data_IF_218489451592
#
_entry.id   IF_218489451592
#
_cell.length_a   1.000
_cell.length_b   1.000
_cell.length_c   1.000
_cell.angle_alpha   90.00
_cell.angle_beta   90.00
_cell.angle_gamma   90.00
#
_symmetry.space_group_name_H-M   'P 1'
#
loop_
_entity.id
_entity.type
_entity.pdbx_description
1 polymer ?
#
# COMPACT_ATOMS: atom_id res chain seq x y z
N UNK A 1 -4.38 -5.24 32.47
CA UNK A 1 -4.21 -6.59 31.31
C UNK A 1 -3.19 -6.27 30.98
N UNK A 2 -1.92 -6.76 30.76
CA UNK A 2 -0.73 -6.09 29.54
C UNK A 2 -1.49 -6.80 28.60
N UNK A 3 -1.39 -6.08 27.51
CA UNK A 3 -1.82 -6.55 25.90
C UNK A 3 -0.69 -7.08 25.49
N UNK A 4 -1.34 -8.55 24.87
CA UNK A 4 -0.15 -9.51 24.72
C UNK A 4 0.12 -8.52 23.21
N UNK A 5 1.33 -8.48 22.74
CA UNK A 5 2.42 -8.26 21.79
C UNK A 5 1.29 -8.75 20.46
N UNK A 6 1.46 -7.74 19.73
CA UNK A 6 0.54 -7.51 18.24
C UNK A 6 1.90 -8.40 17.32
N UNK A 7 1.07 -9.73 16.41
CA UNK A 7 2.13 -10.51 15.54
C UNK A 7 1.61 -10.55 14.20
N UNK A 8 2.72 -10.85 13.39
CA UNK A 8 2.56 -10.90 12.10
C UNK A 8 2.06 -12.38 11.90
N UNK A 9 1.30 -12.56 10.87
CA UNK A 9 0.75 -13.64 10.16
C UNK A 9 2.30 -14.96 10.76
N UNK A 10 2.95 -15.02 10.10
CA UNK A 10 4.15 -15.85 10.11
C UNK A 10 4.28 -16.29 11.87
N UNK A 11 4.36 -15.29 12.45
CA UNK A 11 4.87 -15.39 13.98
C UNK A 11 3.38 -15.60 14.77
N UNK A 12 2.63 -16.40 13.83
CA UNK A 12 1.18 -17.58 14.70
C UNK A 12 1.58 -18.73 14.25
N UNK A 13 2.41 -19.04 13.35
CA UNK A 13 2.75 -20.53 12.62
C UNK A 13 1.53 -20.76 11.44
N UNK A 14 1.08 -19.78 10.97
CA UNK A 14 0.31 -19.67 9.58
C UNK A 14 1.13 -18.98 8.30
N UNK A 15 1.17 -19.47 6.99
CA UNK A 15 1.74 -19.66 6.02
C UNK A 15 1.26 -19.49 4.70
N UNK A 16 1.13 -18.11 4.16
CA UNK A 16 0.88 -18.18 2.64
C UNK A 16 1.41 -18.10 1.73
N UNK A 17 1.05 -19.17 1.33
CA UNK A 17 1.50 -19.37 -0.29
C UNK A 17 2.70 -20.41 -0.03
N UNK A 18 3.69 -20.54 -1.58
CA UNK A 18 4.81 -21.32 -0.80
C UNK A 18 6.25 -21.14 -1.12
N UNK A 19 6.30 -19.79 -1.80
CA UNK A 19 7.28 -18.47 -2.33
C UNK A 19 8.03 -17.90 -0.90
N UNK A 20 9.73 -18.32 -0.69
CA UNK A 20 9.98 -17.91 0.49
C UNK A 20 9.94 -16.39 0.81
N UNK A 21 9.50 -15.52 2.05
CA UNK A 21 9.60 -14.51 1.91
C UNK A 21 11.28 -13.52 1.92
N UNK A 22 11.40 -12.16 1.59
CA UNK A 22 12.53 -11.46 1.70
C UNK A 22 13.22 -11.73 3.72
N UNK A 23 14.58 -11.00 4.09
CA UNK A 23 14.40 -10.98 5.16
C UNK A 23 13.64 -10.28 6.11
N UNK A 24 12.96 -9.06 5.91
CA UNK A 24 11.93 -8.40 6.85
C UNK A 24 10.47 -8.97 6.45
N UNK A 25 10.66 -9.78 5.05
CA UNK A 25 9.20 -10.18 4.56
C UNK A 25 8.03 -8.58 4.71
N UNK A 26 8.86 -7.54 3.87
CA UNK A 26 8.41 -6.45 3.78
C UNK A 26 8.98 -5.40 2.52
N UNK A 27 7.48 -4.56 1.90
CA UNK A 27 8.18 -3.72 0.58
C UNK A 27 9.13 -3.76 0.65
N UNK A 28 10.13 -3.18 1.84
CA UNK A 28 11.19 -2.62 2.05
C UNK A 28 12.25 -3.38 1.54
N UNK A 29 12.17 -4.87 1.75
CA UNK A 29 12.90 -6.01 0.91
C UNK A 29 13.62 -5.98 -0.64
N UNK A 30 12.97 -4.65 -1.16
CA UNK A 30 13.05 -4.17 -2.26
C UNK A 30 14.23 -3.41 -2.59
N UNK A 31 15.36 -3.65 -2.66
CA UNK A 31 16.60 -2.81 -2.55
C UNK A 31 15.97 -1.34 -2.94
N UNK A 32 16.48 0.26 -2.20
CA UNK A 32 15.93 1.15 -2.54
C UNK A 32 14.38 1.47 -2.10
N UNK A 33 13.60 0.74 -1.98
CA UNK A 33 12.42 1.20 -1.74
C UNK A 33 12.21 1.52 0.40
N UNK A 34 11.50 3.06 0.41
CA UNK A 34 11.70 3.68 1.64
C UNK A 34 10.27 3.84 2.15
N UNK A 35 9.90 3.44 3.62
CA UNK A 35 8.19 3.58 3.83
C UNK A 35 8.18 4.68 5.36
N UNK A 36 7.88 5.74 4.84
CA UNK A 36 7.23 6.64 6.09
C UNK A 36 5.99 7.17 6.63
N UNK A 37 5.68 7.28 7.81
CA UNK A 37 4.25 7.26 8.29
C UNK A 37 4.36 8.53 9.14
N UNK A 38 3.04 9.27 9.39
CA UNK A 38 2.70 9.94 10.53
C UNK A 38 1.00 9.16 10.48
N UNK A 39 1.07 9.45 12.13
CA UNK A 39 0.01 8.72 12.69
C UNK A 39 -0.45 9.43 13.88
N UNK A 40 -1.81 10.36 13.03
CA UNK A 40 -2.36 11.23 14.18
C UNK A 40 -3.21 10.21 14.72
N UNK A 41 -3.67 10.50 16.45
CA UNK A 41 -4.01 10.11 17.66
C UNK A 41 -4.75 10.87 18.35
N UNK A 42 -5.52 11.98 17.93
CA UNK A 42 -5.78 13.18 18.69
C UNK A 42 -7.35 13.15 19.45
N UNK A 43 -7.68 13.22 20.60
CA UNK A 43 -8.70 13.06 21.19
C UNK A 43 -9.51 11.68 20.92
N UNK A 44 -10.88 11.79 20.83
CA UNK A 44 -11.22 10.40 20.72
C UNK A 44 -12.23 10.40 19.38
N UNK A 45 -11.53 11.65 18.40
CA UNK A 45 -12.52 11.97 17.18
C UNK A 45 -11.19 11.96 15.57
N UNK A 46 -9.70 11.77 16.04
CA UNK A 46 -8.67 12.19 15.25
C UNK A 46 -7.97 10.82 15.30
N UNK A 47 -8.29 10.13 14.09
CA UNK A 47 -7.81 8.52 13.95
C UNK A 47 -6.94 8.48 12.43
N UNK A 48 -6.39 9.12 11.82
CA UNK A 48 -5.78 9.38 11.09
C UNK A 48 -4.33 9.44 10.50
N UNK A 49 -3.77 9.70 8.70
CA UNK A 49 -2.71 10.17 8.84
C UNK A 49 -2.31 10.23 6.85
N UNK A 50 -0.99 9.70 7.37
CA UNK A 50 -0.59 9.61 5.89
C UNK A 50 0.60 8.44 6.17
N UNK A 51 0.95 7.77 4.62
CA UNK A 51 2.17 7.31 4.61
C UNK A 51 2.49 7.08 2.96
N UNK A 52 4.14 7.46 3.01
CA UNK A 52 5.31 7.87 1.97
C UNK A 52 5.70 6.64 1.59
N UNK A 53 5.46 5.74 0.53
CA UNK A 53 6.36 5.26 -0.43
C UNK A 53 6.70 5.91 -1.26
N UNK A 54 8.57 5.66 -0.89
CA UNK A 54 9.76 6.31 -1.89
C UNK A 54 10.38 4.83 -2.74
N UNK A 55 10.01 4.81 -4.23
CA UNK A 55 10.80 4.04 -4.98
C UNK A 55 12.38 3.93 -4.88
N UNK A 56 12.98 5.47 -4.22
CA UNK A 56 14.33 5.13 -4.00
C UNK A 56 14.66 6.51 -3.06
N UNK A 57 15.57 6.74 -2.71
CA UNK A 57 15.89 7.75 -1.92
C UNK A 57 16.62 9.04 -2.55
N UNK A 58 16.70 9.32 -4.17
CA UNK A 58 16.57 10.06 -5.21
C UNK A 58 15.88 11.12 -5.49
N UNK A 59 15.99 12.10 -6.17
CA UNK A 59 14.98 12.82 -7.51
C UNK A 59 14.38 12.28 -7.91
N UNK A 60 13.24 11.70 -7.34
CA UNK A 60 12.07 10.89 -8.75
C UNK A 60 12.01 11.42 -9.72
N UNK A 61 12.06 13.13 -9.62
CA UNK A 61 11.53 13.84 -11.03
C UNK A 61 12.47 13.64 -12.07
N UNK A 62 13.95 13.81 -11.81
CA UNK A 62 14.62 13.67 -11.90
C UNK A 62 15.24 12.11 -13.02
N UNK A 63 15.06 11.15 -12.05
CA UNK A 63 15.72 9.66 -12.32
C UNK A 63 13.90 9.14 -11.82
N UNK A 64 13.16 8.60 -13.24
CA UNK A 64 12.13 8.38 -12.91
C UNK A 64 11.76 6.71 -12.84
N UNK A 65 10.86 6.23 -12.18
CA UNK A 65 10.94 4.50 -12.15
C UNK A 65 9.66 3.91 -13.43
N UNK A 66 9.78 2.77 -13.80
CA UNK A 66 8.82 2.23 -14.98
C UNK A 66 7.94 1.92 -13.49
N UNK A 67 6.50 1.91 -13.87
CA UNK A 67 4.95 1.75 -13.28
C UNK A 67 4.09 1.19 -14.50
N UNK A 68 2.90 0.94 -13.36
CA UNK A 68 1.75 0.20 -14.10
C UNK A 68 0.60 0.34 -13.16
N UNK A 69 -0.67 0.64 -13.18
CA UNK A 69 -1.49 0.88 -12.79
C UNK A 69 -2.80 0.34 -12.76
N UNK A 70 -3.50 -0.50 -11.89
CA UNK A 70 -5.26 -1.52 -12.34
C UNK A 70 -5.92 -1.12 -11.55
N UNK A 71 -6.76 -0.86 -12.03
CA UNK A 71 -8.97 -0.48 -11.10
C UNK A 71 -9.23 -1.72 -11.27
N UNK A 72 -9.42 -2.54 -10.29
CA UNK A 72 -10.54 -3.23 -10.42
C UNK A 72 -12.25 -2.77 -10.13
N UNK A 73 -12.17 -1.94 -8.49
CA UNK A 73 -13.47 -1.33 -8.85
C UNK A 73 -13.22 0.35 -8.66
N UNK A 74 -14.12 1.14 -9.15
CA UNK A 74 -13.57 2.43 -8.91
C UNK A 74 -14.07 3.61 -7.78
N UNK A 75 -14.56 3.26 -6.89
CA UNK A 75 -15.56 3.79 -6.16
C UNK A 75 -14.39 4.71 -5.13
N UNK A 76 -13.45 5.45 -5.72
CA UNK A 76 -12.51 6.51 -4.54
C UNK A 76 -11.11 7.25 -5.80
N UNK A 77 -10.57 7.86 -5.36
CA UNK A 77 -9.93 8.76 -5.97
C UNK A 77 -8.47 8.67 -5.81
N UNK A 78 -7.96 7.96 -6.64
CA UNK A 78 -6.24 7.57 -6.83
C UNK A 78 -5.85 9.09 -7.76
N UNK A 79 -5.27 9.78 -7.18
CA UNK A 79 -4.92 10.92 -7.73
C UNK A 79 -3.15 10.60 -8.82
N UNK A 80 -3.08 11.05 -9.84
CA UNK A 80 -2.07 10.91 -10.66
C UNK A 80 -2.43 9.66 -11.86
N UNK A 81 -3.17 8.62 -11.45
CA UNK A 81 -3.05 7.16 -11.85
C UNK A 81 -3.32 7.65 -13.96
N UNK A 82 -4.24 8.99 -14.21
CA UNK A 82 -4.12 8.81 -15.97
C UNK A 82 -3.01 8.72 -16.70
N UNK A 83 -1.76 10.08 -15.72
CA UNK A 83 -0.97 9.66 -16.22
C UNK A 83 0.25 8.86 -15.83
N UNK A 84 0.02 8.29 -14.87
CA UNK A 84 0.85 6.63 -14.70
C UNK A 84 0.35 5.79 -16.27
N UNK A 85 -0.90 5.79 -16.21
CA UNK A 85 -1.46 4.61 -17.46
C UNK A 85 -0.62 5.38 -18.95
N UNK A 86 -0.85 6.49 -19.13
CA UNK A 86 -0.37 7.25 -19.94
C UNK A 86 1.36 7.04 -20.24
N UNK A 87 2.08 7.29 -19.43
CA UNK A 87 3.07 7.40 -19.29
C UNK A 87 4.03 6.19 -19.12
N UNK A 88 3.37 5.39 -17.88
CA UNK A 88 3.99 4.22 -17.56
C UNK A 88 5.04 4.49 -16.59
N UNK A 89 5.06 5.82 -15.84
CA UNK A 89 6.53 6.10 -14.79
C UNK A 89 5.47 6.87 -13.55
N UNK A 90 6.86 6.71 -12.89
CA UNK A 90 6.30 7.75 -11.12
C UNK A 90 7.72 8.56 -11.90
N UNK A 91 6.73 9.69 -11.15
CA UNK A 91 7.78 10.97 -10.52
C UNK A 91 8.05 11.47 -9.62
N UNK A 92 7.03 11.28 -8.76
CA UNK A 92 6.99 11.44 -7.17
C UNK A 92 6.53 10.43 -6.17
N UNK A 93 7.43 10.32 -5.09
CA UNK A 93 6.52 9.40 -4.02
C UNK A 93 5.36 9.08 -3.97
N UNK A 94 5.19 8.13 -3.75
CA UNK A 94 3.18 7.97 -3.74
C UNK A 94 2.87 8.07 -2.13
N UNK A 95 1.81 8.70 -1.62
CA UNK A 95 1.22 9.50 -0.48
C UNK A 95 -0.29 8.55 -0.26
N UNK A 96 -0.39 7.72 0.61
CA UNK A 96 -1.71 6.92 0.98
C UNK A 96 -2.09 7.77 2.34
N UNK A 97 -3.42 8.39 1.86
CA UNK A 97 -3.85 9.17 3.14
C UNK A 97 -5.50 8.48 3.20
N UNK A 98 -6.65 9.49 3.71
CA UNK A 98 -7.57 9.65 3.76
C UNK A 98 -8.24 10.55 2.68
N UNK A 99 -9.10 9.91 2.21
CA UNK A 99 -10.30 10.73 1.34
C UNK A 99 -10.64 12.01 1.25
N UNK A 100 -10.69 12.49 2.24
CA UNK A 100 -10.94 13.99 1.95
C UNK A 100 -9.14 15.07 1.94
N UNK A 101 -8.05 13.91 2.39
CA UNK A 101 -7.00 14.45 2.24
C UNK A 101 -6.16 14.44 1.14
N UNK A 102 -7.00 13.88 0.30
CA UNK A 102 -6.12 14.01 -1.24
C UNK A 102 -5.69 15.06 -1.81
N UNK A 103 -6.23 16.18 -1.81
CA UNK A 103 -5.86 17.72 -2.64
C UNK A 103 -4.78 18.00 -1.59
N UNK A 104 -4.45 18.06 -0.33
CA UNK A 104 -3.61 18.37 0.29
C UNK A 104 -2.29 17.65 0.04
N UNK A 105 -2.48 16.29 -0.29
CA UNK A 105 -1.61 15.06 -0.53
C UNK A 105 -0.37 15.67 -1.64
N UNK A 106 -1.43 15.90 -2.45
CA UNK A 106 -1.13 16.95 -4.02
C UNK A 106 -0.30 18.06 -3.60
N UNK A 107 -0.61 18.67 -2.70
CA UNK A 107 0.11 19.96 -2.03
C UNK A 107 1.34 19.47 -1.36
N UNK A 108 1.54 18.61 -0.82
CA UNK A 108 2.90 18.09 -0.38
C UNK A 108 3.72 17.82 -0.98
N UNK A 109 2.82 16.79 -1.74
CA UNK A 109 4.33 15.94 -2.97
C UNK A 109 4.33 16.76 -3.93
N UNK A 110 3.97 18.35 -4.08
CA UNK A 110 4.17 19.21 -5.35
C UNK A 110 5.13 19.91 -4.32
N UNK A 111 5.20 20.28 -3.22
CA UNK A 111 6.26 20.77 -2.04
C UNK A 111 7.49 20.77 -2.11
N UNK A 112 7.07 19.01 -1.97
CA UNK A 112 8.41 18.48 -1.14
C UNK A 112 9.29 18.31 -3.19
N UNK A 113 8.93 18.07 -3.96
CA UNK A 113 9.56 17.92 -5.44
C UNK A 113 9.96 19.21 -6.23
N UNK A 114 9.19 19.91 -5.70
CA UNK A 114 10.01 21.36 -6.14
C UNK A 114 10.70 22.30 -5.50
N UNK A 115 10.93 21.65 -4.01
CA UNK A 115 12.16 22.05 -3.49
C UNK A 115 13.69 21.14 -3.59
N UNK A 116 13.52 20.13 -4.29
CA UNK A 116 14.68 19.39 -4.76
C UNK A 116 15.55 19.73 -5.74
N UNK A 117 16.85 19.98 -5.11
CA UNK A 117 17.65 20.34 -5.96
C UNK A 117 17.73 19.71 -7.35
N UNK A 118 18.11 20.08 -8.26
CA UNK A 118 17.57 19.64 -10.26
C UNK A 118 16.22 19.93 -10.78
N UNK A 119 15.11 20.33 -9.62
CA UNK A 119 13.59 20.19 -10.21
C UNK A 119 13.42 22.31 -10.75
N UNK A 120 14.50 23.17 -10.36
CA UNK A 120 14.40 24.25 -10.52
C UNK A 120 12.93 25.01 -11.50
N UNK A 121 13.66 24.06 -13.13
CA UNK A 121 13.00 24.68 -13.79
C UNK A 121 11.38 23.34 -14.14
N UNK A 122 10.81 23.20 -13.15
CA UNK A 122 9.95 22.45 -12.61
C UNK A 122 8.54 22.86 -12.85
N UNK A 123 7.37 22.70 -14.19
CA UNK A 123 6.59 23.14 -14.37
C UNK A 123 5.10 22.89 -14.27
N UNK A 124 4.95 21.33 -13.98
CA UNK A 124 4.06 20.43 -14.30
C UNK A 124 4.18 19.10 -13.12
N UNK A 125 3.65 18.78 -12.08
CA UNK A 125 3.93 17.56 -11.58
C UNK A 125 2.73 16.48 -11.58
N UNK A 126 3.04 15.19 -11.94
CA UNK A 126 2.31 14.60 -11.05
C UNK A 126 2.22 13.99 -10.10
N UNK A 127 1.57 14.38 -9.14
CA UNK A 127 1.66 13.99 -7.69
C UNK A 127 0.65 12.63 -7.33
N UNK A 128 1.39 11.84 -7.11
CA UNK A 128 0.80 10.33 -7.14
C UNK A 128 -0.06 9.93 -5.56
N UNK A 129 -1.72 10.49 -5.41
CA UNK A 129 -2.38 9.77 -4.20
C UNK A 129 -2.61 8.80 -3.74
N UNK A 130 -3.32 7.39 -3.09
CA UNK A 130 -4.19 6.68 -2.72
C UNK A 130 -5.17 6.83 -1.71
N UNK A 131 -5.97 6.32 -1.32
CA UNK A 131 -6.74 6.32 -0.41
C UNK A 131 -7.52 5.65 -0.05
N UNK A 132 -8.33 5.80 1.17
CA UNK A 132 -9.24 4.97 1.92
C UNK A 132 -10.58 5.67 2.67
N UNK A 133 -11.22 5.48 2.83
CA UNK A 133 -12.15 6.18 3.92
C UNK A 133 -12.39 6.10 5.20
N UNK A 134 -11.59 6.51 5.78
CA UNK A 134 -11.62 5.87 7.46
C UNK A 134 -12.47 6.95 8.31
N UNK A 135 -13.97 7.66 7.99
CA UNK A 135 -15.03 8.43 8.39
C UNK A 135 -15.73 6.83 9.34
N UNK A 136 -15.53 5.77 9.33
CA UNK A 136 -15.99 5.41 10.95
C UNK A 136 -15.41 4.91 12.10
N UNK A 137 -13.95 5.83 11.96
CA UNK A 137 -13.11 5.47 13.31
C UNK A 137 -12.70 6.94 13.26
N UNK A 138 -12.37 7.89 12.37
CA UNK A 138 -11.98 9.12 12.51
C UNK A 138 -13.08 10.69 11.88
N UNK A 139 -13.21 11.64 12.43
CA UNK A 139 -13.56 12.97 12.10
C UNK A 139 -12.91 13.57 10.49
N UNK A 140 -13.49 12.64 9.41
CA UNK A 140 -12.56 12.82 8.30
C UNK A 140 -12.95 14.51 7.46
N UNK A 141 -14.24 15.15 8.56
CA UNK A 141 -14.24 16.50 8.22
C UNK A 141 -13.75 17.24 8.86
N UNK A 142 -12.54 17.07 9.84
CA UNK A 142 -11.89 17.89 10.37
C UNK A 142 -10.50 18.48 10.26
N UNK A 143 -10.35 18.31 8.88
CA UNK A 143 -9.41 18.35 7.29
C UNK A 143 -7.81 17.76 8.39
N UNK A 144 -8.12 16.86 8.47
CA UNK A 144 -6.68 16.21 8.69
C UNK A 144 -6.22 14.95 7.96
N UNK A 145 -4.96 14.74 7.39
CA UNK A 145 -3.99 15.58 8.11
C UNK A 145 -3.88 16.57 7.59
N UNK A 146 -2.67 17.59 7.77
CA UNK A 146 -2.02 18.89 7.54
C UNK A 146 -1.34 18.61 6.20
N UNK A 147 -0.94 19.68 5.16
CA UNK A 147 0.01 19.47 4.36
C UNK A 147 1.51 18.85 4.65
N UNK A 148 1.71 19.67 5.89
CA UNK A 148 3.20 19.65 7.18
C UNK A 148 3.57 18.09 7.26
N UNK A 149 2.36 18.12 7.87
CA UNK A 149 2.50 16.52 8.11
C UNK A 149 2.48 15.14 7.70
N UNK A 150 2.07 15.52 6.27
CA UNK A 150 2.11 14.87 5.15
C UNK A 150 3.40 14.75 4.49
N UNK A 151 4.10 15.67 4.30
CA UNK A 151 5.15 16.07 3.87
C UNK A 151 6.36 15.45 5.10
N UNK A 152 5.59 15.69 6.59
CA UNK A 152 6.65 14.87 7.59
C UNK A 152 6.19 13.06 6.92
N UNK A 153 5.44 12.87 6.66
CA UNK A 153 5.75 10.97 6.26
C UNK A 153 6.36 10.89 5.54
N UNK A 154 6.44 11.67 4.31
CA UNK A 154 7.72 11.76 3.26
C UNK A 154 9.49 11.75 3.69
N UNK A 155 9.16 12.87 4.48
CA UNK A 155 11.05 12.91 5.28
C UNK A 155 10.83 11.69 6.45
N UNK A 156 10.25 11.25 7.38
CA UNK A 156 10.35 9.85 8.11
C UNK A 156 10.59 9.01 6.60
N UNK A 157 10.36 8.69 5.97
CA UNK A 157 10.95 7.52 5.09
C UNK A 157 12.26 6.91 4.83
N UNK A 158 11.81 5.83 5.44
CA UNK A 158 13.09 4.73 5.76
C UNK A 158 13.16 3.69 5.12
N UNK A 159 14.48 2.56 4.85
CA UNK A 159 14.63 1.06 4.51
C UNK A 159 14.37 0.28 5.77
N UNK A 160 14.49 -0.92 6.13
CA UNK A 160 14.61 -1.45 7.06
C UNK A 160 13.17 -2.03 7.30
N UNK A 161 12.61 -2.55 8.71
CA UNK A 161 11.39 -2.84 9.14
C UNK A 161 10.05 -1.81 8.98
N UNK A 162 9.02 -2.23 8.53
CA UNK A 162 7.99 -1.03 8.12
C UNK A 162 6.94 -1.34 9.34
N UNK A 163 6.33 -0.30 10.51
CA UNK A 163 5.54 -0.67 11.10
C UNK A 163 3.77 -0.78 10.31
N UNK A 164 3.43 -2.12 10.90
CA UNK A 164 1.97 -1.88 10.28
C UNK A 164 1.21 -1.66 11.25
N UNK A 165 -0.43 -2.41 10.98
CA UNK A 165 -1.84 -2.15 12.05
C UNK A 165 -2.00 -0.54 11.54
N UNK A 166 -2.94 0.07 13.21
CA UNK A 166 -3.16 1.63 13.02
C UNK A 166 -2.17 2.23 12.86
N UNK A 167 -1.58 2.48 12.03
CA UNK A 167 -0.46 3.55 12.10
C UNK A 167 -0.62 4.14 10.57
N UNK A 168 0.08 5.10 10.21
CA UNK A 168 0.38 6.11 8.99
C UNK A 168 -1.15 6.35 8.67
N UNK A 169 -1.41 5.99 7.44
CA UNK A 169 -2.81 6.08 6.47
C UNK A 169 -3.65 4.91 6.93
N UNK A 170 -3.38 3.99 7.66
CA UNK A 170 -3.77 2.66 8.19
C UNK A 170 -4.77 3.53 9.68
N UNK A 171 -4.53 4.62 10.79
CA UNK A 171 -5.20 5.12 11.79
C UNK A 171 -6.52 4.48 12.35
N UNK A 172 -7.23 5.04 10.97
CA UNK A 172 -9.00 5.02 11.19
C UNK A 172 -9.33 4.04 10.05
N UNK A 173 -8.52 3.33 9.26
CA UNK A 173 -9.04 1.99 8.63
C UNK A 173 -10.08 0.72 9.48
N UNK A 174 -10.76 -0.01 8.72
CA UNK A 174 -11.73 -1.11 9.25
C UNK A 174 -11.55 -1.60 7.91
N UNK A 175 -11.48 -3.39 7.97
CA UNK A 175 -11.34 -4.24 7.64
C UNK A 175 -12.16 -5.38 7.81
N UNK A 176 -13.15 -6.04 7.28
CA UNK A 176 -14.04 -7.34 7.86
C UNK A 176 -14.76 -6.81 9.03
N UNK A 177 -14.93 -5.76 9.52
CA UNK A 177 -15.91 -5.30 10.97
C UNK A 177 -14.82 -5.57 11.81
N UNK A 178 -13.52 -5.50 11.75
CA UNK A 178 -12.61 -5.90 12.05
C UNK A 178 -11.27 -4.43 12.43
N UNK A 179 -10.56 -4.01 13.15
CA UNK A 179 -9.66 -3.05 13.05
C UNK A 179 -8.88 -3.21 11.71
N UNK A 180 -8.39 -2.63 10.98
CA UNK A 180 -7.43 -2.95 9.50
C UNK A 180 -6.42 -1.60 9.91
N UNK A 181 -5.75 -1.40 8.78
CA UNK A 181 -4.47 -0.54 9.22
C UNK A 181 -3.38 -0.76 7.69
N UNK A 182 -2.65 -0.49 8.05
CA UNK A 182 -0.82 -0.36 6.83
C UNK A 182 -0.79 -1.96 7.28
N UNK A 183 -0.47 -3.04 6.21
CA UNK A 183 0.05 -4.39 6.56
C UNK A 183 1.02 -4.31 5.14
N UNK A 184 2.06 -4.97 5.26
CA UNK A 184 3.28 -5.48 3.93
C UNK A 184 3.76 -7.23 4.31
N UNK A 185 4.09 -7.85 3.15
CA UNK A 185 4.76 -8.58 3.08
C UNK A 185 6.21 -8.64 1.69
N UNK A 186 6.61 -9.22 1.43
CA UNK A 186 7.25 -9.86 0.46
C UNK A 186 7.89 -11.37 -0.11
N UNK A 187 8.11 -11.49 -1.39
CA UNK A 187 8.72 -12.75 -1.70
C UNK A 187 10.09 -12.59 -2.22
N UNK A 188 10.73 -13.61 -2.68
CA UNK A 188 11.75 -13.93 -2.78
C UNK A 188 11.78 -14.51 -4.54
N UNK A 189 11.87 -14.44 -5.31
CA UNK A 189 11.40 -15.53 -6.53
C UNK A 189 12.73 -15.71 -7.37
N UNK A 190 12.62 -17.20 -8.32
CA UNK A 190 13.53 -17.25 -9.28
C UNK A 190 12.86 -16.76 -10.74
N UNK A 191 13.31 -16.35 -11.45
CA UNK A 191 13.16 -16.41 -12.57
C UNK A 191 14.49 -16.31 -13.56
N UNK A 192 13.90 -17.64 -14.13
CA UNK A 192 15.30 -17.95 -15.36
C UNK A 192 16.61 -18.20 -14.31
N UNK A 193 17.22 -17.34 -14.48
CA UNK A 193 18.81 -17.52 -13.82
C UNK A 193 18.85 -16.82 -12.04
N UNK A 194 18.43 -15.97 -12.14
CA UNK A 194 18.24 -14.95 -11.08
C UNK A 194 16.81 -14.62 -10.37
N UNK A 195 17.20 -14.27 -8.72
CA UNK A 195 16.27 -14.12 -8.13
C UNK A 195 15.79 -12.56 -8.23
N UNK A 196 14.52 -12.25 -7.89
CA UNK A 196 14.04 -10.82 -8.04
C UNK A 196 13.22 -11.13 -6.68
N UNK A 197 12.88 -9.28 -6.04
CA UNK A 197 11.95 -9.84 -4.73
C UNK A 197 10.93 -9.08 -5.74
N UNK A 198 9.69 -9.32 -4.68
CA UNK A 198 8.30 -8.76 -5.06
C UNK A 198 8.19 -8.42 -3.29
N UNK A 199 7.61 -6.98 -3.22
CA UNK A 199 7.36 -6.52 -2.12
C UNK A 199 5.79 -5.95 -2.20
N UNK A 200 4.79 -6.07 -1.40
CA UNK A 200 3.41 -5.47 -1.38
C UNK A 200 2.95 -4.53 0.06
N UNK A 201 3.01 -3.81 -0.23
CA UNK A 201 2.18 -2.64 0.79
C UNK A 201 1.08 -2.33 0.77
N UNK A 202 0.04 -2.87 2.01
CA UNK A 202 -1.54 -2.06 1.73
C UNK A 202 -1.79 -1.26 2.42
N UNK A 203 -3.13 -0.73 2.08
CA UNK A 203 -3.99 -0.23 3.36
C UNK A 203 -5.52 -0.74 2.97
N UNK A 204 -5.77 -1.29 4.20
CA UNK A 204 -6.84 -2.66 4.01
C UNK A 204 -7.66 -1.28 4.89
N UNK A 205 -8.96 -1.98 3.97
CA UNK A 205 -10.07 -0.66 5.24
C UNK A 205 -11.70 -0.93 3.64
N UNK A 206 -11.63 -2.70 3.97
CA UNK A 206 -12.75 -3.21 3.06
C UNK A 206 -13.47 -4.32 3.50
N UNK A 207 -14.92 -5.29 3.18
CA UNK A 207 -15.75 -5.63 3.86
C UNK A 207 -15.07 -7.23 2.99
N UNK A 208 -16.12 -8.47 3.78
CA UNK A 208 -16.33 -9.29 3.24
C UNK A 208 -16.47 -10.15 4.03
N UNK A 209 -16.05 -11.95 3.03
CA UNK A 209 -16.18 -13.05 4.51
C UNK A 209 -14.57 -13.48 4.64
N UNK A 210 -13.99 -12.80 5.51
CA UNK A 210 -12.43 -13.26 6.50
C UNK A 210 -12.48 -14.68 6.00
N UNK A 211 -11.53 -15.05 5.19
CA UNK A 211 -10.31 -16.12 5.14
C UNK A 211 -8.99 -15.84 5.40
N UNK A 212 -8.69 -16.34 6.37
CA UNK A 212 -7.09 -16.73 6.66
C UNK A 212 -6.30 -17.86 5.96
N UNK A 213 -5.78 -17.41 5.21
CA UNK A 213 -4.58 -18.65 4.66
C UNK A 213 -5.00 -20.16 4.17
N UNK A 214 -6.73 -19.27 3.71
CA UNK A 214 -7.65 -20.45 3.14
C UNK A 214 -8.67 -21.05 3.47
N UNK A 215 -8.72 -20.94 5.53
CA UNK A 215 -9.71 -20.93 6.11
C UNK A 215 -10.29 -20.03 6.84
N UNK A 216 -11.87 -20.58 6.69
CA UNK A 216 -12.47 -19.29 6.82
C UNK A 216 -12.78 -18.58 8.89
N UNK A 217 -12.60 -17.19 8.77
CA UNK A 217 -12.83 -16.80 10.22
C UNK A 217 -14.04 -16.24 10.58
N UNK A 218 -14.47 -16.84 11.50
CA UNK A 218 -15.83 -16.28 12.05
C UNK A 218 -15.89 -15.02 12.56
N UNK A 219 -16.24 -13.65 12.09
CA UNK A 219 -16.58 -12.85 12.87
C UNK A 219 -17.63 -12.45 13.39
N UNK A 220 -17.52 -11.81 14.97
CA UNK A 220 -18.89 -11.29 15.69
C UNK A 220 -20.02 -10.58 14.72
N UNK A 221 -18.77 -9.39 13.42
CA UNK A 221 -19.95 -8.32 12.99
C UNK A 221 -20.41 -9.27 11.51
N UNK A 222 -21.69 -8.44 11.03
CA UNK A 222 -22.85 -9.12 10.31
C UNK A 222 -22.15 -9.08 9.14
N UNK A 223 -21.58 -9.58 8.12
CA UNK A 223 -20.84 -9.23 7.22
C UNK A 223 -21.07 -7.68 6.97
N UNK A 224 -19.45 -7.14 7.34
CA UNK A 224 -19.38 -5.50 6.69
C UNK A 224 -19.00 -5.81 5.11
N UNK A 225 -19.70 -4.84 4.22
CA UNK A 225 -19.78 -4.76 2.58
C UNK A 225 -19.23 -3.57 2.36
N UNK A 226 -18.58 -2.71 3.15
CA UNK A 226 -18.16 -0.88 2.83
C UNK A 226 -17.01 -1.04 2.42
N UNK A 227 -15.91 0.31 2.30
CA UNK A 227 -14.67 0.51 2.32
C UNK A 227 -13.90 0.41 1.36
N UNK A 228 -12.43 0.63 1.16
CA UNK A 228 -11.65 0.32 -0.19
C UNK A 228 -10.32 -0.03 0.27
N UNK A 229 -9.53 -0.93 -0.58
CA UNK A 229 -8.37 -1.03 -0.26
C UNK A 229 -7.30 -0.47 -1.67
N UNK A 230 -6.40 -0.27 -1.12
CA UNK A 230 -4.98 0.41 -2.06
C UNK A 230 -3.84 -0.37 -1.83
N UNK A 231 -3.64 -0.87 -2.83
CA UNK A 231 -2.08 -2.04 -2.82
C UNK A 231 -1.00 -1.36 -3.54
N UNK A 232 0.15 -1.49 -3.24
CA UNK A 232 1.29 -1.15 -3.88
C UNK A 232 2.42 -2.05 -3.66
N UNK A 233 3.07 -2.21 -4.50
CA UNK A 233 4.00 -3.40 -5.30
C UNK A 233 5.05 -2.64 -5.52
N UNK A 234 6.39 -3.12 -5.09
CA UNK A 234 7.37 -2.53 -5.63
C UNK A 234 8.13 -4.21 -6.08
N UNK A 235 9.17 -4.07 -7.17
CA UNK A 235 9.98 -5.09 -7.34
C UNK A 235 11.48 -4.60 -7.90
N UNK A 236 12.18 -5.52 -7.85
CA UNK A 236 13.99 -5.32 -8.67
C UNK A 236 14.06 -5.93 -9.92
N UNK A 237 12.68 -6.89 -9.89
CA UNK A 237 12.67 -7.10 -11.48
C UNK A 237 12.61 -6.21 -12.52
N UNK A 238 13.61 -6.11 -13.84
CA UNK A 238 13.40 -5.70 -14.74
C UNK A 238 12.09 -5.42 -15.58
N UNK A 239 11.32 -4.66 -15.52
CA UNK A 239 10.04 -5.14 -16.14
C UNK A 239 9.82 -3.44 -16.68
N UNK A 240 8.91 -3.74 -18.23
CA UNK A 240 8.28 -2.30 -18.82
C UNK A 240 6.76 -1.94 -17.94
N UNK A 241 6.42 -1.29 -18.37
CA UNK A 241 5.19 -0.80 -17.77
C UNK A 241 3.95 -1.23 -18.05
N UNK A 242 3.94 -1.99 -18.96
CA UNK A 242 2.41 -3.02 -19.39
C UNK A 242 2.91 -3.95 -18.44
N UNK A 243 4.06 -4.31 -18.61
CA UNK A 243 4.27 -5.78 -17.49
C UNK A 243 3.96 -5.35 -15.86
N UNK A 244 4.12 -4.16 -15.42
CA UNK A 244 4.07 -3.78 -13.87
C UNK A 244 2.38 -3.31 -14.07
N UNK A 245 1.51 -3.08 -15.09
CA UNK A 245 0.19 -3.15 -14.95
C UNK A 245 -0.46 -4.86 -14.78
N UNK A 246 0.22 -5.24 -15.59
CA UNK A 246 -0.06 -6.98 -14.96
C UNK A 246 0.03 -7.09 -13.82
N UNK A 247 1.21 -6.89 -13.06
CA UNK A 247 1.89 -7.21 -12.09
C UNK A 247 0.83 -6.91 -11.25
N UNK A 248 0.70 -5.29 -11.31
CA UNK A 248 -0.68 -5.17 -9.90
C UNK A 248 -2.27 -5.40 -10.34
N UNK A 249 -2.61 -5.54 -11.37
CA UNK A 249 -3.67 -6.59 -11.40
C UNK A 249 -3.67 -7.92 -10.61
N UNK A 250 -2.51 -8.59 -10.20
CA UNK A 250 -2.39 -9.91 -9.73
C UNK A 250 -2.57 -9.70 -8.43
N UNK A 251 -2.47 -8.00 -7.86
CA UNK A 251 -2.52 -7.87 -6.82
C UNK A 251 -4.53 -8.23 -6.34
N UNK A 252 -5.41 -7.99 -6.87
CA UNK A 252 -6.98 -8.70 -6.88
C UNK A 252 -6.91 -10.24 -6.72
N UNK A 253 -6.23 -10.94 -7.22
CA UNK A 253 -6.15 -12.20 -7.06
C UNK A 253 -6.00 -12.62 -5.35
N UNK A 254 -5.09 -11.88 -4.98
CA UNK A 254 -4.56 -11.62 -3.29
C UNK A 254 -5.84 -11.81 -2.42
N UNK A 255 -5.98 -10.16 -2.84
CA UNK A 255 -7.26 -9.64 -2.40
C UNK A 255 -8.31 -10.84 -2.24
N UNK A 256 -9.02 -11.10 -3.41
CA UNK A 256 -9.74 -12.34 -3.30
C UNK A 256 -9.87 -13.76 -2.28
N UNK A 257 -8.39 -14.17 -2.44
CA UNK A 257 -8.34 -14.73 -1.63
C UNK A 257 -8.69 -14.88 -0.08
N UNK A 258 -8.60 -13.49 0.69
CA UNK A 258 -9.19 -12.85 1.61
C UNK A 258 -10.04 -12.90 1.89
N UNK A 259 -11.31 -13.60 1.27
CA UNK A 259 -12.57 -13.45 0.93
C UNK A 259 -13.44 -12.04 0.74
N UNK A 260 -12.76 -11.07 0.01
CA UNK A 260 -12.87 -9.71 -0.40
C UNK A 260 -14.60 -9.71 -0.61
N UNK A 261 -15.74 -8.88 -0.77
CA UNK A 261 -16.84 -8.69 -1.18
C UNK A 261 -16.66 -7.93 -2.30
N UNK A 262 -15.72 -7.29 -2.76
CA UNK A 262 -15.50 -6.70 -3.81
C UNK A 262 -17.10 -5.68 -4.34
N UNK A 263 -17.31 -5.13 -3.17
CA UNK A 263 -18.75 -4.24 -3.35
C UNK A 263 -18.35 -3.06 -4.08
N UNK A 264 -19.80 -2.26 -4.24
CA UNK A 264 -19.92 -1.52 -4.99
C UNK A 264 -19.30 -0.09 -4.12
N UNK A 265 -19.35 0.07 -3.04
CA UNK A 265 -18.56 1.74 -2.64
C UNK A 265 -17.31 1.29 -2.26
N UNK A 266 -16.78 -0.21 -3.22
CA UNK A 266 -15.13 -0.13 -2.39
C UNK A 266 -14.11 0.56 -3.61
N UNK A 267 -13.38 1.53 -3.49
CA UNK A 267 -12.11 1.56 -4.03
C UNK A 267 -11.11 1.04 -4.10
N UNK A 268 -11.20 -0.04 -5.11
CA UNK A 268 -9.57 -1.44 -5.06
C UNK A 268 -8.94 -0.85 -6.17
N UNK A 269 -8.04 -0.11 -5.67
CA UNK A 269 -6.99 -0.49 -6.53
C UNK A 269 -5.38 -0.79 -6.18
N UNK A 270 -4.76 -0.91 -7.37
CA UNK A 270 -3.48 -1.75 -7.40
C UNK A 270 -2.74 -0.74 -8.42
N UNK A 271 -1.45 -0.48 -7.67
CA UNK A 271 0.28 0.19 -8.55
C UNK A 271 1.36 -0.40 -8.03
N UNK A 272 1.81 -0.55 -9.62
CA UNK A 272 3.19 -1.67 -9.45
C UNK A 272 4.67 -0.86 -9.87
N UNK A 273 5.39 -0.63 -9.10
CA UNK A 273 6.82 0.34 -10.21
C UNK A 273 8.21 -1.11 -9.84
N UNK A 274 9.03 -0.89 -10.95
CA UNK A 274 10.30 -1.22 -10.87
C UNK A 274 11.34 -0.44 -10.59
N UNK A 275 12.00 -0.70 -9.20
CA UNK A 275 13.49 -0.12 -8.84
C UNK A 275 14.57 -0.97 -9.70
N UNK A 276 14.92 -1.19 -10.90
CA UNK A 276 15.88 -2.20 -11.29
C UNK A 276 16.36 -0.62 -12.48
N UNK A 277 17.51 -0.76 -12.26
CA UNK A 277 18.57 0.38 -12.78
C UNK A 277 18.17 0.01 -14.29
N UNK A 278 18.38 -1.26 -15.05
CA UNK A 278 18.16 -1.31 -16.53
C UNK A 278 17.04 -0.51 -16.97
N UNK A 279 15.63 -0.27 -16.65
CA UNK A 279 14.13 0.25 -16.53
C UNK A 279 14.10 1.50 -16.09
N UNK A 280 14.76 1.97 -15.41
CA UNK A 280 14.85 3.54 -14.98
C UNK A 280 14.84 4.62 -16.10
N UNK A 281 14.10 5.44 -15.73
CA UNK A 281 14.45 6.82 -17.00
C UNK A 281 15.06 7.96 -16.73
N UNK A 282 16.24 7.68 -16.48
CA UNK A 282 16.97 8.57 -16.11
C UNK A 282 17.11 10.30 -17.09
N UNK A 283 17.16 10.99 -16.50
CA UNK A 283 17.36 12.34 -17.88
C UNK A 283 18.28 11.78 -18.73
N UNK A 284 19.02 11.42 -18.98
CA UNK A 284 19.79 10.95 -20.16
C UNK A 284 19.09 9.79 -21.26
N UNK A 285 18.15 8.94 -20.47
CA UNK A 285 17.71 7.91 -21.41
C UNK A 285 16.24 8.31 -21.69
N UNK A 286 15.60 9.53 -21.45
CA UNK A 286 14.54 10.42 -21.88
C UNK A 286 15.07 11.34 -22.93
N UNK A 287 16.45 11.66 -22.95
CA UNK A 287 16.68 12.55 -23.68
C UNK A 287 16.60 12.40 -25.40
N UNK A 288 16.66 11.00 -25.55
CA UNK A 288 16.38 10.32 -26.95
C UNK A 288 16.71 8.95 -27.05
N UNK A 289 16.61 7.97 -28.09
CA UNK A 289 16.57 6.81 -27.89
C UNK A 289 17.27 6.28 -27.22
N UNK A 290 17.07 5.44 -26.18
CA UNK A 290 17.24 4.22 -25.36
C UNK A 290 17.27 2.84 -25.22
N UNK A 291 18.01 2.09 -24.98
CA UNK A 291 17.79 0.98 -24.87
C UNK A 291 17.40 0.53 -23.16
N UNK A 292 16.16 -0.72 -22.70
CA UNK A 292 15.60 -0.90 -21.63
C UNK A 292 15.82 -2.90 -21.71
N UNK A 293 16.82 -3.09 -21.38
CA UNK A 293 16.76 -4.32 -20.84
C UNK A 293 15.99 -5.04 -19.42
N UNK A 294 14.72 -5.59 -19.94
CA UNK A 294 13.55 -6.41 -19.73
C UNK A 294 13.01 -7.44 -19.46
N UNK A 295 12.63 -7.96 -18.65
CA UNK A 295 12.01 -9.59 -18.57
C UNK A 295 11.13 -9.92 -19.87
N UNK A 296 11.41 -10.49 -20.73
CA UNK A 296 10.30 -11.41 -21.72
C UNK A 296 8.86 -11.76 -21.09
N UNK A 297 7.96 -12.16 -21.67
CA UNK A 297 6.66 -12.32 -21.01
C UNK A 297 6.34 -13.60 -20.59
N UNK A 298 7.15 -14.33 -21.70
CA UNK A 298 7.08 -16.23 -21.10
C UNK A 298 7.53 -16.46 -19.61
N UNK A 299 8.79 -15.49 -19.18
CA UNK A 299 9.16 -15.85 -17.70
C UNK A 299 8.59 -14.98 -16.65
N UNK A 300 7.64 -14.12 -16.67
CA UNK A 300 6.78 -13.35 -15.47
C UNK A 300 6.39 -13.84 -14.88
N UNK A 301 5.54 -15.28 -15.08
CA UNK A 301 4.17 -15.99 -14.64
C UNK A 301 4.96 -16.02 -12.98
N UNK A 302 6.33 -16.33 -12.31
CA UNK A 302 6.80 -16.45 -11.05
C UNK A 302 6.26 -15.11 -10.38
N UNK A 303 6.64 -14.12 -10.92
CA UNK A 303 6.25 -13.00 -10.41
C UNK A 303 4.90 -12.69 -10.12
N UNK A 304 4.10 -13.06 -10.80
CA UNK A 304 2.42 -13.07 -10.55
C UNK A 304 2.09 -14.28 -9.75
N UNK A 305 2.59 -14.76 -9.44
CA UNK A 305 1.93 -16.03 -8.27
C UNK A 305 2.83 -15.63 -7.20
N UNK A 306 3.56 -14.28 -7.01
CA UNK A 306 4.88 -14.13 -6.14
C UNK A 306 3.70 -12.48 -5.43
N UNK A 307 2.60 -12.04 -6.33
CA UNK A 307 2.27 -10.70 -6.02
C UNK A 307 0.61 -11.23 -5.47
N UNK A 308 0.09 -12.16 -6.27
CA UNK A 308 -0.84 -13.07 -5.40
C UNK A 308 -0.21 -13.08 -3.69
N UNK A 309 0.50 -13.82 -3.44
CA UNK A 309 0.77 -14.75 -2.19
C UNK A 309 1.11 -13.33 -1.28
N UNK A 310 1.98 -12.20 -1.94
CA UNK A 310 2.55 -11.30 -1.27
C UNK A 310 1.23 -10.13 -0.58
N UNK A 311 0.23 -9.87 -1.67
CA UNK A 311 -0.91 -9.52 -1.38
C UNK A 311 -1.96 -9.98 -0.09
N UNK A 312 -1.96 -11.13 -0.46
CA UNK A 312 -2.96 -12.10 0.60
C UNK A 312 -2.14 -11.98 1.84
N UNK A 313 -0.64 -11.89 2.12
CA UNK A 313 0.15 -12.23 3.46
C UNK A 313 -0.06 -10.08 3.97
N UNK A 314 0.01 -9.62 3.22
CA UNK A 314 -0.14 -8.14 3.58
C UNK A 314 -1.10 -7.93 4.44
N UNK A 315 -2.35 -8.04 3.88
CA UNK A 315 -3.81 -7.93 4.10
C UNK A 315 -3.71 -8.81 5.32
N UNK A 316 -3.40 -9.93 5.73
CA UNK A 316 -3.60 -10.57 6.70
C UNK A 316 -2.83 -10.05 7.97
N UNK A 317 -0.83 -9.46 8.01
CA UNK A 317 -0.67 -8.75 8.26
C UNK A 317 -1.37 -7.47 8.52
N UNK A 318 -1.92 -6.75 8.06
CA UNK A 318 -2.79 -5.57 8.20
C UNK A 318 -3.69 -5.81 9.40
N UNK A 319 -4.47 -7.06 9.40
CA UNK A 319 -5.27 -7.29 10.51
C UNK A 319 -4.59 -7.54 11.96
N UNK A 320 -3.58 -8.83 12.03
CA UNK A 320 -3.05 -9.26 12.77
C UNK A 320 -1.96 -8.26 14.00
N UNK A 321 -1.58 -7.35 12.68
CA UNK A 321 -0.91 -6.13 13.78
C UNK A 321 -1.58 -4.89 14.38
N UNK A 322 -2.90 -4.82 13.19
CA UNK A 322 -3.82 -4.10 14.14
C UNK A 322 -3.88 -4.14 15.59
N UNK A 323 -4.12 -2.75 16.74
CA UNK A 323 -4.63 -2.82 17.90
C UNK A 323 -6.15 -2.25 18.12
N UNK A 324 -6.75 -2.83 18.93
CA UNK A 324 -8.05 -2.19 19.21
C UNK A 324 -8.00 -0.73 18.91
N UNK A 325 -9.51 -0.07 18.49
CA UNK A 325 -9.18 1.49 18.52
C UNK A 325 -10.79 1.90 18.68
N UNK A 326 -10.77 2.66 19.83
CA UNK A 326 -12.09 3.34 19.84
C UNK A 326 -11.95 5.01 19.02
N UNK A 327 -12.61 5.14 18.43
CA UNK A 327 -12.39 6.29 17.78
C UNK A 327 -13.85 6.51 17.38
N UNK A 328 -13.95 8.05 16.43
CA UNK A 328 -15.42 8.69 15.83
C UNK A 328 -15.41 8.24 14.85
N UNK A 329 -17.58 7.87 14.54
CA UNK A 329 -17.94 7.48 13.31
C UNK A 329 -18.88 8.98 12.63
N UNK A 330 -17.74 9.30 11.64
CA UNK A 330 -18.25 10.61 11.10
C UNK A 330 -20.01 10.84 10.73
N UNK A 331 -19.94 9.51 10.01
CA UNK A 331 -21.42 9.38 9.61
C UNK A 331 -22.79 9.18 10.31
N UNK A 332 -21.95 9.29 11.55
CA UNK A 332 -23.25 8.75 12.75
C UNK A 332 -23.64 9.90 13.99
N UNK A 333 -22.21 10.70 14.29
CA UNK A 333 -21.61 11.82 14.87
C UNK A 333 -21.40 10.78 16.24
N UNK A 334 -20.97 9.57 16.56
CA UNK A 334 -21.37 9.27 17.62
C UNK A 334 -20.02 8.38 17.95
N UNK A 335 -19.48 7.76 18.89
CA UNK A 335 -17.95 6.85 19.21
C UNK A 335 -18.45 5.30 18.58
N UNK A 336 -17.28 4.98 18.28
CA UNK A 336 -17.36 3.82 17.33
C UNK A 336 -16.29 3.17 17.93
N UNK A 337 -16.09 2.04 18.11
CA UNK A 337 -14.75 0.57 18.46
C UNK A 337 -14.65 -0.71 17.39
N UNK A 338 -13.55 -0.48 16.64
CA UNK A 338 -13.68 -1.93 15.98
C UNK A 338 -12.52 -2.87 16.83
N UNK A 339 -12.97 -3.82 17.37
CA UNK A 339 -11.81 -4.79 17.73
C UNK A 339 -10.62 -5.43 17.06
N UNK A 340 -9.73 -5.38 16.98
CA UNK A 340 -8.04 -6.35 16.73
C UNK A 340 -8.77 -7.30 16.32
N UNK A 341 -8.21 -8.24 15.52
CA UNK A 341 -8.43 -9.96 15.48
C UNK A 341 -7.90 -10.52 16.64
N UNK A 342 -8.64 -11.45 16.84
CA UNK A 342 -8.37 -12.59 17.85
C UNK A 342 -6.78 -13.67 17.58
N UNK A 343 -5.80 -12.93 17.95
CA UNK A 343 -5.16 -13.85 17.57
C UNK A 343 -4.35 -15.38 18.33
N UNK A 344 -5.35 -15.55 19.34
CA UNK A 344 -5.33 -16.90 19.88
C UNK A 344 -6.54 -17.89 18.65
N UNK A 345 -7.68 -16.92 18.23
CA UNK A 345 -8.13 -18.02 17.26
C UNK A 345 -7.77 -18.01 16.21
N UNK A 346 -6.83 -17.33 15.97
CA UNK A 346 -5.75 -17.37 14.48
C UNK A 346 -4.80 -18.74 14.55
N UNK A 347 -3.86 -18.58 15.86
CA UNK A 347 -3.41 -19.73 16.32
C UNK A 347 -4.28 -20.96 16.24
N UNK A 348 -5.26 -21.11 16.53
CA UNK A 348 -6.52 -22.31 16.70
C UNK A 348 -6.71 -22.58 15.03
N UNK A 349 -6.83 -21.84 14.25
CA UNK A 349 -7.40 -22.43 12.76
C UNK A 349 -6.57 -23.40 12.24
#
# INVERSE_FOLDING_TARGET
MTETPRQRLRELGLTVGHIPTGPLNAITDVAGVAIGHVSLHEGESTHTGATAVLPHGGNLFQDKVPAGFAVLNGFGKFAGSTQIVELGELETPIVLTNTLAVGRAIEALNRYTLSQSGNEKVTSINAVVGETNDSRLNDIRACRPSVEEIEQAIRNAQSGPVPEGAVGAGCGTVAFGLKGGIGTSSRKVKVGKAYYTVGVLVQSNYGGHLMVAGRPYQTKASHDKDGSIVMIVATDAPLCSRNLKRLAERCFGGLARTGAALSNGSGDYALAFSTAESVRRTPERRKDISDAVALSNDVVSPLFEAVIEATEEAILNSLTMAHTVTGYNAGTGKPSTFEAISLDAIRSL
#
